data_IF_457128433284
#
_entry.id   IF_457128433284
#
_cell.length_a   1.000
_cell.length_b   1.000
_cell.length_c   1.000
_cell.angle_alpha   90.00
_cell.angle_beta   90.00
_cell.angle_gamma   90.00
#
_symmetry.space_group_name_H-M   'P 1'
#
loop_
_entity.id
_entity.type
_entity.pdbx_description
1 polymer ?
#
# COMPACT_ATOMS: atom_id res chain seq x y z
N UNK A 1 10.01 -36.74 15.76
CA UNK A 1 10.09 -35.28 15.53
C UNK A 1 9.08 -34.60 15.21
N UNK A 2 8.53 -34.01 16.33
CA UNK A 2 7.31 -33.64 15.87
C UNK A 2 7.14 -32.09 16.90
N UNK A 3 7.08 -31.03 16.02
CA UNK A 3 7.79 -29.76 16.51
C UNK A 3 6.28 -29.22 16.22
N UNK A 4 5.55 -29.13 15.74
CA UNK A 4 4.12 -28.12 14.80
C UNK A 4 2.46 -28.55 16.02
N UNK A 5 2.72 -28.61 16.72
CA UNK A 5 1.20 -28.68 17.61
C UNK A 5 0.70 -27.45 17.85
N UNK A 6 0.89 -26.83 17.43
CA UNK A 6 0.20 -25.06 18.24
C UNK A 6 -0.02 -24.27 17.25
N UNK A 7 -0.18 -24.72 15.66
CA UNK A 7 -0.42 -23.92 14.65
C UNK A 7 -1.60 -24.47 14.07
N UNK A 8 -2.60 -23.04 14.24
CA UNK A 8 -4.00 -23.35 13.94
C UNK A 8 -3.96 -22.91 12.57
N UNK A 9 -4.06 -23.61 11.24
CA UNK A 9 -4.02 -23.54 10.09
C UNK A 9 -5.92 -23.58 9.92
N UNK A 10 -6.68 -22.75 9.83
CA UNK A 10 -8.32 -22.61 9.60
C UNK A 10 -8.44 -22.53 7.96
N UNK A 11 -8.84 -23.42 7.56
CA UNK A 11 -9.84 -23.37 5.79
C UNK A 11 -11.04 -23.37 6.03
N UNK A 12 -11.79 -22.12 5.42
CA UNK A 12 -13.39 -21.82 5.83
C UNK A 12 -13.87 -21.79 4.23
N UNK A 13 -14.41 -23.25 3.88
CA UNK A 13 -14.70 -23.12 2.67
C UNK A 13 -16.27 -22.47 2.62
N UNK A 14 -17.07 -21.58 3.70
CA UNK A 14 -18.11 -20.99 4.08
C UNK A 14 -18.49 -20.51 2.77
N UNK A 15 -20.20 -21.41 2.41
CA UNK A 15 -20.65 -20.79 1.10
C UNK A 15 -21.92 -19.93 2.07
N UNK A 16 -21.37 -18.81 1.64
CA UNK A 16 -22.58 -17.88 1.63
C UNK A 16 -24.11 -17.85 1.06
N UNK A 17 -25.39 -18.01 2.00
CA UNK A 17 -26.37 -18.41 1.53
C UNK A 17 -26.92 -17.50 0.37
N UNK A 18 -27.16 -17.59 -0.67
CA UNK A 18 -27.82 -16.59 -1.72
C UNK A 18 -29.18 -16.47 -1.35
N UNK A 19 -29.26 -14.99 -1.17
CA UNK A 19 -30.96 -14.58 -0.92
C UNK A 19 -31.48 -14.73 -2.04
N UNK A 20 -32.84 -15.47 -2.28
CA UNK A 20 -33.28 -15.72 -3.11
C UNK A 20 -33.97 -14.32 -3.76
N UNK A 21 -33.83 -13.56 -5.45
CA UNK A 21 -34.48 -12.99 -5.90
C UNK A 21 -36.02 -13.02 -6.38
N UNK A 22 -36.81 -12.00 -6.12
CA UNK A 22 -38.06 -12.54 -6.48
C UNK A 22 -38.30 -12.28 -8.19
N UNK A 23 -39.25 -13.27 -8.83
CA UNK A 23 -39.41 -13.29 -9.55
C UNK A 23 -40.19 -12.18 -10.37
N UNK A 24 -39.67 -11.62 -11.51
CA UNK A 24 -40.46 -10.70 -12.96
C UNK A 24 -41.30 -11.15 -13.19
N UNK A 25 -42.31 -10.37 -12.97
CA UNK A 25 -43.49 -10.41 -13.77
C UNK A 25 -43.72 -10.01 -15.06
N UNK A 26 -43.67 -10.37 -16.19
CA UNK A 26 -43.74 -10.49 -17.75
C UNK A 26 -44.97 -9.21 -18.01
N UNK A 27 -44.72 -7.75 -18.52
CA UNK A 27 -45.47 -6.91 -18.90
C UNK A 27 -45.44 -5.88 -20.05
N UNK A 28 -45.04 -5.95 -21.43
CA UNK A 28 -44.55 -5.12 -22.49
C UNK A 28 -44.92 -3.59 -22.41
N UNK A 29 -44.11 -2.50 -22.67
CA UNK A 29 -44.22 -1.38 -22.76
C UNK A 29 -43.20 -0.61 -23.52
N UNK A 30 -43.65 -0.33 -24.56
CA UNK A 30 -43.49 -0.02 -26.05
C UNK A 30 -43.31 1.67 -25.69
N UNK A 31 -41.78 2.27 -25.32
CA UNK A 31 -42.11 3.51 -26.12
C UNK A 31 -40.15 4.16 -25.78
N UNK A 32 -40.02 4.60 -27.29
CA UNK A 32 -38.77 4.96 -27.39
C UNK A 32 -37.54 4.30 -28.10
N UNK A 33 -37.91 3.87 -29.04
CA UNK A 33 -36.35 4.15 -30.44
C UNK A 33 -35.40 5.11 -30.38
N UNK A 34 -34.58 4.61 -31.17
CA UNK A 34 -33.41 5.01 -31.66
C UNK A 34 -32.35 6.12 -31.03
N UNK A 35 -31.08 5.60 -30.73
CA UNK A 35 -30.06 6.06 -31.38
C UNK A 35 -28.79 5.61 -31.74
N UNK A 36 -28.81 4.88 -33.19
CA UNK A 36 -27.79 4.21 -34.44
C UNK A 36 -27.09 4.56 -34.27
N UNK A 37 -25.51 4.19 -34.29
CA UNK A 37 -24.41 4.76 -34.78
C UNK A 37 -23.69 3.17 -34.52
N UNK A 38 -22.92 2.99 -35.69
CA UNK A 38 -21.79 2.09 -35.87
C UNK A 38 -20.72 2.25 -35.67
N UNK A 39 -19.90 1.17 -34.71
CA UNK A 39 -18.45 1.50 -34.99
C UNK A 39 -18.20 -0.50 -35.01
N UNK A 40 -17.98 -1.03 -36.52
CA UNK A 40 -17.19 -1.73 -36.55
C UNK A 40 -15.50 -1.36 -36.20
N UNK A 41 -15.51 -2.36 -35.09
CA UNK A 41 -13.60 -2.05 -34.84
C UNK A 41 -13.50 -3.22 -33.51
N UNK A 42 -13.33 -4.46 -33.50
CA UNK A 42 -12.85 -4.70 -31.46
C UNK A 42 -11.28 -3.83 -31.20
N UNK A 43 -11.27 -3.46 -30.40
CA UNK A 43 -10.04 -3.66 -29.64
C UNK A 43 -9.93 -5.21 -28.96
N UNK A 44 -9.12 -5.35 -28.46
CA UNK A 44 -8.94 -7.03 -27.50
C UNK A 44 -9.38 -6.43 -26.55
N UNK A 45 -10.10 -7.32 -25.65
CA UNK A 45 -10.78 -7.00 -24.43
C UNK A 45 -9.19 -7.23 -23.62
N UNK A 46 -8.79 -6.27 -22.94
CA UNK A 46 -7.99 -6.49 -21.66
C UNK A 46 -9.05 -7.15 -20.07
N UNK A 47 -7.93 -8.26 -19.90
CA UNK A 47 -8.43 -9.27 -18.84
C UNK A 47 -9.23 -8.63 -17.66
N UNK A 48 -10.86 -9.00 -17.57
CA UNK A 48 -11.59 -8.13 -16.38
C UNK A 48 -10.70 -8.54 -14.92
N UNK A 49 -9.63 -9.26 -14.68
CA UNK A 49 -8.87 -9.44 -13.70
C UNK A 49 -7.48 -8.63 -13.22
N UNK A 50 -7.13 -6.97 -13.83
CA UNK A 50 -6.12 -6.82 -13.96
C UNK A 50 -6.18 -6.12 -12.07
N UNK A 51 -5.48 -7.13 -10.99
CA UNK A 51 -5.24 -6.86 -9.55
C UNK A 51 -4.19 -5.48 -9.70
N UNK A 52 -4.99 -4.39 -9.76
CA UNK A 52 -4.28 -3.09 -9.48
C UNK A 52 -3.92 -3.16 -7.69
N UNK A 53 -2.69 -4.05 -7.74
CA UNK A 53 -2.30 -3.70 -6.10
C UNK A 53 -1.29 -2.86 -6.61
N UNK A 54 -1.45 -1.46 -6.52
CA UNK A 54 -0.19 -0.46 -6.77
C UNK A 54 0.32 -0.17 -4.81
N UNK A 55 0.74 -0.61 -4.78
CA UNK A 55 1.65 -0.25 -3.64
C UNK A 55 1.56 1.78 -2.74
N UNK A 56 1.45 2.07 -4.38
CA UNK A 56 1.46 3.21 -4.00
C UNK A 56 0.33 4.25 -3.71
N UNK A 57 -0.81 3.46 -4.16
CA UNK A 57 -2.25 4.02 -3.56
C UNK A 57 -2.97 3.96 -2.44
N UNK A 58 -1.93 3.05 -1.05
CA UNK A 58 -2.13 2.71 0.40
C UNK A 58 -1.18 3.94 1.11
N UNK A 59 0.25 4.29 0.17
CA UNK A 59 0.73 5.70 0.30
C UNK A 59 0.19 6.57 0.92
N UNK A 60 -0.11 7.12 -0.58
CA UNK A 60 -0.98 8.40 -1.12
C UNK A 60 -2.19 8.81 -0.24
N UNK A 61 -2.60 8.06 0.67
CA UNK A 61 -3.66 7.66 1.80
C UNK A 61 -3.46 8.07 2.98
N UNK A 62 -1.65 7.58 3.22
CA UNK A 62 -1.51 7.60 4.37
C UNK A 62 -0.36 8.96 4.74
N UNK A 63 0.27 9.55 3.43
CA UNK A 63 0.91 10.30 3.45
C UNK A 63 0.26 12.14 3.74
N UNK A 64 -1.46 11.53 3.28
CA UNK A 64 -2.66 12.94 4.08
C UNK A 64 -2.79 12.92 5.18
N UNK A 65 -2.65 11.76 5.95
CA UNK A 65 -2.85 11.58 7.45
C UNK A 65 -1.61 12.25 8.30
N UNK A 66 -0.17 12.02 8.01
CA UNK A 66 0.86 12.37 8.99
C UNK A 66 1.71 13.97 8.89
N UNK A 67 1.64 14.84 7.90
CA UNK A 67 1.93 16.27 7.51
C UNK A 67 1.08 16.90 7.68
N UNK A 68 -0.21 16.97 8.89
CA UNK A 68 -0.47 17.98 9.84
C UNK A 68 0.11 18.20 10.78
N UNK A 69 0.85 19.58 10.59
CA UNK A 69 1.74 20.24 11.31
C UNK A 69 0.43 20.47 12.83
N UNK A 70 1.03 20.95 14.06
CA UNK A 70 -0.06 21.68 15.09
C UNK A 70 0.37 22.83 15.44
N UNK A 71 -1.10 23.55 15.83
CA UNK A 71 -0.89 24.87 16.83
C UNK A 71 -1.25 25.82 16.03
N UNK A 72 -2.35 26.19 16.64
CA UNK A 72 -3.13 27.40 16.91
C UNK A 72 -4.30 28.30 16.17
N UNK A 73 -5.42 28.27 16.77
CA UNK A 73 -6.79 29.05 17.27
C UNK A 73 -6.26 30.98 17.01
N UNK A 74 -6.90 31.67 16.06
CA UNK A 74 -7.75 32.46 16.18
C UNK A 74 -8.66 32.80 15.42
N UNK A 75 -9.43 33.64 16.28
CA UNK A 75 -11.08 33.82 15.75
C UNK A 75 -11.44 34.67 14.70
N UNK A 76 -12.53 34.81 13.84
CA UNK A 76 -13.44 35.71 14.08
C UNK A 76 -13.72 35.67 12.05
N UNK A 77 -15.18 35.30 11.85
CA UNK A 77 -16.36 36.11 11.24
C UNK A 77 -15.77 36.53 9.91
N UNK A 78 -16.54 36.42 8.87
CA UNK A 78 -17.61 36.88 7.77
C UNK A 78 -16.88 37.00 6.20
N UNK A 79 -18.29 36.75 5.63
CA UNK A 79 -18.69 36.55 4.20
C UNK A 79 -17.96 37.06 2.99
N UNK A 80 -18.00 35.88 2.03
CA UNK A 80 -17.82 36.45 0.33
C UNK A 80 -18.22 37.35 0.10
N UNK A 81 -17.98 37.99 -1.63
CA UNK A 81 -17.27 37.19 -2.52
C UNK A 81 -17.00 38.52 -3.58
N UNK A 82 -15.95 37.68 -4.42
CA UNK A 82 -15.93 38.64 -6.34
C UNK A 82 -15.05 39.14 -6.50
N UNK A 83 -14.34 38.58 -7.81
CA UNK A 83 -13.85 39.06 -8.59
C UNK A 83 -12.85 40.46 -8.79
N UNK A 84 -11.82 40.08 -9.14
CA UNK A 84 -11.43 41.61 -10.31
C UNK A 84 -9.90 40.64 -10.70
N UNK A 85 -10.16 40.70 -12.32
CA UNK A 85 -8.83 40.69 -13.18
C UNK A 85 -8.34 41.98 -13.35
N UNK A 86 -7.15 42.03 -13.09
CA UNK A 86 -6.49 43.19 -13.79
C UNK A 86 -5.08 43.51 -13.71
N UNK A 87 -4.24 43.42 -15.04
CA UNK A 87 -3.21 43.39 -15.44
C UNK A 87 -2.28 44.73 -15.21
N UNK A 88 -0.88 44.30 -14.99
CA UNK A 88 -0.19 45.71 -15.53
C UNK A 88 1.14 46.02 -14.17
N UNK A 89 2.00 46.30 -13.78
CA UNK A 89 3.16 46.62 -14.95
C UNK A 89 4.46 46.46 -14.04
N UNK A 90 5.10 46.39 -14.40
CA UNK A 90 6.80 46.65 -14.08
C UNK A 90 6.70 48.48 -13.43
N UNK A 91 7.16 48.69 -12.63
CA UNK A 91 8.82 49.84 -12.37
C UNK A 91 9.39 49.77 -11.16
N UNK A 92 10.34 50.15 -11.26
CA UNK A 92 11.49 50.05 -10.25
C UNK A 92 11.61 51.24 -9.38
N UNK A 93 12.25 51.03 -7.99
CA UNK A 93 12.99 51.47 -7.23
C UNK A 93 12.00 52.09 -5.88
N UNK A 94 13.27 51.00 -4.69
CA UNK A 94 13.12 51.12 -3.44
C UNK A 94 12.31 52.19 -2.45
N UNK A 95 12.28 51.59 -1.60
CA UNK A 95 12.60 51.98 -0.34
C UNK A 95 12.34 50.73 0.99
N UNK A 96 12.76 50.66 2.30
CA UNK A 96 12.63 49.52 2.73
C UNK A 96 11.41 49.61 3.85
N UNK A 97 10.91 48.39 3.82
CA UNK A 97 10.60 47.75 5.10
C UNK A 97 10.03 46.28 5.26
N UNK A 98 10.40 45.31 5.80
CA UNK A 98 10.81 43.65 5.87
C UNK A 98 9.08 43.31 5.89
N UNK A 99 9.11 41.91 5.02
CA UNK A 99 7.89 41.60 5.05
C UNK A 99 8.47 39.91 4.42
N UNK A 100 8.11 39.14 5.32
CA UNK A 100 8.25 37.35 5.17
C UNK A 100 7.76 36.91 3.99
N UNK A 101 8.73 36.51 2.74
CA UNK A 101 8.75 36.04 1.32
C UNK A 101 8.17 34.74 1.48
N UNK A 102 7.12 34.04 1.66
CA UNK A 102 6.72 33.06 1.60
C UNK A 102 7.05 32.57 0.19
N UNK A 103 8.22 31.76 0.06
CA UNK A 103 9.35 31.25 -1.47
C UNK A 103 8.36 29.95 -1.91
N UNK A 104 7.41 29.73 -2.39
CA UNK A 104 7.78 28.40 -3.28
C UNK A 104 9.03 28.17 -3.92
N UNK A 105 9.50 27.21 -3.26
CA UNK A 105 10.73 26.76 -4.74
C UNK A 105 11.01 26.55 -5.60
N UNK A 106 12.10 27.30 -6.60
CA UNK A 106 11.73 27.42 -8.14
C UNK A 106 12.60 25.62 -8.24
N UNK A 107 11.83 24.96 -9.37
CA UNK A 107 12.21 23.54 -9.70
C UNK A 107 13.24 23.00 -10.22
N UNK A 108 14.28 23.81 -9.60
CA UNK A 108 15.69 23.72 -9.92
C UNK A 108 17.05 24.39 -9.29
N UNK A 109 16.76 24.82 -7.91
CA UNK A 109 17.47 24.56 -6.91
C UNK A 109 18.01 23.60 -5.69
N UNK A 110 19.12 23.21 -6.07
CA UNK A 110 19.50 22.06 -5.37
C UNK A 110 19.06 22.14 -3.91
N UNK A 111 18.51 20.72 -3.43
CA UNK A 111 17.52 20.98 -1.88
C UNK A 111 18.92 20.96 -1.10
N UNK A 112 18.10 21.73 0.03
CA UNK A 112 19.46 21.94 1.22
C UNK A 112 19.82 20.76 2.03
N UNK A 113 21.30 20.93 2.15
CA UNK A 113 22.00 19.72 2.37
C UNK A 113 22.07 19.67 4.13
N UNK A 114 21.85 19.34 5.07
CA UNK A 114 21.87 19.00 6.21
C UNK A 114 23.35 18.12 7.17
N UNK A 115 23.98 18.42 7.27
CA UNK A 115 25.20 17.35 8.46
C UNK A 115 24.57 16.48 9.36
N UNK A 116 24.63 15.44 9.08
CA UNK A 116 24.27 14.36 9.98
C UNK A 116 25.30 13.82 10.22
N UNK A 117 25.36 14.29 11.83
CA UNK A 117 26.45 13.37 12.71
C UNK A 117 26.20 12.11 12.75
N UNK A 118 25.56 11.47 13.56
CA UNK A 118 25.09 10.31 13.65
C UNK A 118 23.86 9.58 12.83
N UNK A 119 24.05 8.52 12.52
CA UNK A 119 22.99 7.21 12.74
C UNK A 119 22.39 6.34 12.97
N UNK A 120 21.17 6.29 13.81
CA UNK A 120 20.76 5.35 14.49
C UNK A 120 19.36 4.55 14.38
N UNK A 121 19.15 3.21 14.68
CA UNK A 121 17.60 2.59 14.39
C UNK A 121 17.76 2.37 15.78
N UNK A 122 16.21 2.97 16.13
CA UNK A 122 15.64 2.35 16.89
C UNK A 122 14.40 1.81 16.87
N UNK A 123 13.71 1.68 17.89
CA UNK A 123 12.16 0.81 18.16
C UNK A 123 11.29 2.27 18.64
N UNK A 124 10.34 2.59 17.90
CA UNK A 124 9.25 3.54 18.78
C UNK A 124 9.41 4.33 19.40
N UNK A 125 9.83 3.96 20.78
CA UNK A 125 9.54 4.22 21.77
C UNK A 125 11.19 4.84 22.21
N UNK A 126 12.36 4.07 21.42
CA UNK A 126 13.31 4.96 21.04
C UNK A 126 14.38 4.00 21.81
N UNK A 127 14.25 3.03 22.20
CA UNK A 127 14.73 1.46 22.99
C UNK A 127 15.22 1.21 21.85
N UNK A 128 16.75 0.29 22.24
CA UNK A 128 16.86 -0.65 21.27
C UNK A 128 15.92 -1.83 20.72
N UNK A 129 16.19 -2.61 19.99
CA UNK A 129 15.40 -3.58 19.34
C UNK A 129 15.95 -4.41 19.68
N UNK A 130 14.64 -4.95 20.48
CA UNK A 130 15.21 -6.55 20.89
C UNK A 130 15.91 -7.64 20.26
N UNK A 131 15.72 -7.33 18.82
CA UNK A 131 16.45 -8.17 17.67
C UNK A 131 17.61 -7.56 17.05
N UNK A 132 18.24 -7.69 17.36
CA UNK A 132 20.05 -7.13 16.62
C UNK A 132 19.83 -7.45 15.49
N UNK A 133 18.91 -8.66 14.75
CA UNK A 133 19.34 -8.99 13.31
C UNK A 133 18.09 -8.17 12.58
N UNK A 134 17.42 -7.52 13.18
CA UNK A 134 16.48 -6.56 12.30
C UNK A 134 17.37 -5.21 12.72
N UNK A 135 17.78 -5.20 13.60
CA UNK A 135 18.53 -3.51 13.59
C UNK A 135 20.00 -3.54 12.68
N UNK A 136 20.84 -5.25 12.41
CA UNK A 136 21.56 -4.90 11.66
C UNK A 136 20.55 -4.67 9.87
N UNK A 137 19.57 -5.58 9.22
CA UNK A 137 18.94 -5.75 8.31
C UNK A 137 18.39 -4.11 8.03
N UNK A 138 17.90 -3.30 8.86
CA UNK A 138 17.62 -2.07 8.47
C UNK A 138 18.57 -0.72 8.35
N UNK A 139 20.11 -1.69 8.89
CA UNK A 139 21.30 -0.18 8.77
C UNK A 139 21.55 -0.79 7.32
N UNK A 140 21.40 -2.24 7.08
CA UNK A 140 21.90 -2.75 5.49
C UNK A 140 21.10 -1.97 4.53
N UNK A 141 19.58 -2.23 4.55
CA UNK A 141 18.73 -0.95 3.65
C UNK A 141 19.31 0.43 3.44
N UNK A 142 20.29 0.14 4.81
CA UNK A 142 20.17 2.12 4.36
C UNK A 142 21.45 2.23 3.54
N UNK A 143 21.20 2.78 1.96
CA UNK A 143 22.19 3.27 1.26
C UNK A 143 23.00 4.58 1.38
N UNK A 144 21.85 5.35 1.74
CA UNK A 144 22.72 7.11 1.36
C UNK A 144 22.67 7.53 3.25
N UNK A 145 21.73 7.65 4.04
CA UNK A 145 21.79 7.52 4.87
C UNK A 145 23.05 6.95 5.89
N UNK A 146 24.24 7.72 6.02
CA UNK A 146 25.57 7.66 6.53
C UNK A 146 25.78 8.46 7.47
N UNK A 147 26.58 8.08 8.63
CA UNK A 147 27.17 9.12 10.09
C UNK A 147 28.04 9.86 9.22
N UNK A 148 28.37 11.10 9.34
CA UNK A 148 29.23 12.40 8.67
C UNK A 148 29.07 12.83 7.30
N UNK A 149 27.62 12.71 6.76
CA UNK A 149 27.20 12.53 5.59
C UNK A 149 26.28 14.11 5.48
N UNK A 150 26.07 14.60 4.21
CA UNK A 150 25.12 16.12 4.14
C UNK A 150 24.10 15.51 3.34
N UNK A 151 23.03 15.40 3.78
CA UNK A 151 21.60 14.69 2.93
C UNK A 151 20.48 16.04 3.04
N UNK A 152 19.97 15.19 1.97
CA UNK A 152 18.44 16.09 1.65
C UNK A 152 17.34 15.20 2.14
N UNK A 153 16.53 16.15 2.54
CA UNK A 153 15.08 15.22 3.17
C UNK A 153 14.53 13.90 1.89
N UNK A 154 14.62 14.26 0.49
CA UNK A 154 14.48 13.35 -0.16
C UNK A 154 15.22 11.65 0.00
N UNK A 155 16.50 12.12 0.12
CA UNK A 155 17.45 11.37 0.11
C UNK A 155 17.01 10.22 1.56
N UNK A 156 16.79 10.96 2.78
CA UNK A 156 16.02 10.46 3.71
C UNK A 156 15.07 9.51 3.86
N UNK A 157 14.19 9.96 2.90
CA UNK A 157 12.76 9.71 2.21
C UNK A 157 12.83 8.14 1.67
N UNK A 158 13.88 7.99 0.36
CA UNK A 158 13.93 7.09 -0.07
C UNK A 158 14.68 6.20 0.37
N UNK A 159 15.75 6.11 1.50
CA UNK A 159 16.09 5.56 2.73
C UNK A 159 15.17 4.62 3.32
N UNK A 160 13.91 5.59 3.86
CA UNK A 160 13.15 4.96 4.62
C UNK A 160 12.28 4.21 3.80
N UNK A 161 12.23 3.92 2.37
CA UNK A 161 11.33 3.27 1.28
C UNK A 161 12.34 2.25 1.16
N UNK A 162 13.82 2.30 1.61
CA UNK A 162 14.32 1.04 1.44
C UNK A 162 14.55 -0.09 2.76
N UNK A 163 14.33 0.73 3.56
CA UNK A 163 14.37 -0.11 5.03
C UNK A 163 12.83 -0.73 4.64
N UNK A 164 11.82 0.02 4.54
CA UNK A 164 10.35 -0.65 4.27
C UNK A 164 10.47 -1.80 3.39
N UNK A 165 11.19 -1.47 2.25
CA UNK A 165 11.19 -2.55 1.45
C UNK A 165 12.03 -3.54 1.28
N UNK A 166 12.68 -3.54 2.75
CA UNK A 166 13.01 -5.00 3.46
C UNK A 166 12.17 -6.01 3.33
N UNK A 167 11.02 -5.98 3.89
CA UNK A 167 9.82 -6.30 3.94
C UNK A 167 9.32 -6.94 5.63
N UNK A 168 10.65 -6.27 6.39
CA UNK A 168 10.62 -6.85 7.52
C UNK A 168 9.73 -5.85 8.89
N UNK A 169 9.31 -4.85 8.32
CA UNK A 169 8.99 -3.49 8.81
C UNK A 169 7.88 -3.40 8.97
N UNK A 170 6.60 -3.15 9.76
CA UNK A 170 5.67 -2.33 9.31
C UNK A 170 5.44 -0.57 9.45
N UNK A 171 6.20 0.23 9.87
CA UNK A 171 6.72 1.20 9.93
C UNK A 171 8.34 1.53 10.39
N UNK A 172 8.21 2.85 9.59
CA UNK A 172 10.01 3.31 9.79
C UNK A 172 9.89 4.73 9.65
N UNK A 173 9.98 5.30 10.75
CA UNK A 173 9.87 7.08 10.52
C UNK A 173 10.98 7.50 11.06
N UNK A 174 11.57 8.72 10.59
CA UNK A 174 12.84 9.28 10.55
C UNK A 174 12.69 10.47 11.40
N UNK A 175 13.42 10.32 12.52
CA UNK A 175 13.75 11.49 13.28
C UNK A 175 14.54 12.12 13.89
N UNK A 176 14.48 13.67 13.31
CA UNK A 176 16.15 14.01 13.92
C UNK A 176 16.08 15.07 14.98
N UNK A 177 16.93 15.03 15.18
CA UNK A 177 17.52 15.54 16.84
C UNK A 177 18.86 15.95 16.80
N UNK A 178 18.18 17.54 17.25
CA UNK A 178 19.68 18.70 16.87
C UNK A 178 20.91 18.01 17.51
N UNK A 179 22.01 18.42 17.10
CA UNK A 179 23.38 18.05 18.12
C UNK A 179 24.41 19.08 17.62
N UNK A 180 25.90 19.16 18.81
CA UNK A 180 26.79 20.25 18.74
C UNK A 180 27.31 20.57 16.94
N UNK A 181 27.29 18.66 16.23
CA UNK A 181 28.30 18.97 15.44
C UNK A 181 27.07 18.54 14.10
N UNK A 182 25.90 18.64 13.94
CA UNK A 182 25.00 18.83 13.33
C UNK A 182 23.75 18.35 13.46
N UNK A 183 22.97 17.24 12.93
CA UNK A 183 21.58 16.19 13.35
C UNK A 183 21.99 14.80 13.58
N UNK A 184 21.31 14.30 14.38
CA UNK A 184 21.84 12.75 14.69
C UNK A 184 20.07 12.11 14.21
N UNK A 185 20.24 11.57 12.99
CA UNK A 185 19.15 10.62 12.65
C UNK A 185 18.79 9.65 13.64
N UNK A 186 17.61 9.33 13.29
CA UNK A 186 17.40 8.18 14.26
C UNK A 186 16.03 7.39 13.48
N UNK A 187 16.04 6.41 13.24
CA UNK A 187 15.11 5.78 12.64
C UNK A 187 14.33 4.53 13.40
N UNK A 188 13.17 5.50 13.61
CA UNK A 188 12.45 4.69 14.38
C UNK A 188 11.50 3.42 13.77
N UNK A 189 11.73 2.05 14.43
CA UNK A 189 11.38 1.01 13.27
C UNK A 189 10.48 0.56 14.16
N UNK A 190 9.12 -0.10 13.67
CA UNK A 190 8.42 -1.09 14.23
C UNK A 190 8.50 -2.61 13.21
N UNK A 191 8.98 -3.64 13.76
CA UNK A 191 9.20 -5.12 13.13
C UNK A 191 7.50 -5.55 12.93
N UNK A 192 7.52 -6.31 11.99
CA UNK A 192 5.93 -7.33 11.63
C UNK A 192 5.98 -8.18 13.07
N UNK A 193 5.43 -8.90 13.03
CA UNK A 193 4.70 -9.65 13.68
C UNK A 193 5.42 -11.06 13.82
N UNK A 194 5.98 -12.01 14.57
CA UNK A 194 6.00 -13.23 14.49
C UNK A 194 4.99 -14.13 13.78
N UNK A 195 4.99 -14.78 12.44
CA UNK A 195 4.32 -15.89 11.63
C UNK A 195 3.81 -17.16 12.73
N UNK A 196 2.25 -17.09 13.26
CA UNK A 196 1.89 -18.09 14.31
C UNK A 196 1.04 -18.75 13.65
N UNK A 197 0.20 -18.65 12.20
CA UNK A 197 -0.93 -18.74 11.98
C UNK A 197 -1.17 -18.74 10.63
N UNK A 198 -2.29 -19.19 9.73
CA UNK A 198 -2.42 -18.82 8.51
C UNK A 198 -4.57 -19.27 8.53
N UNK A 199 -5.21 -17.99 7.96
CA UNK A 199 -6.19 -18.85 8.09
C UNK A 199 -6.86 -17.94 6.44
N UNK A 200 -7.39 -19.49 5.25
CA UNK A 200 -7.73 -19.07 4.01
C UNK A 200 -8.94 -19.30 3.77
N UNK A 201 -9.35 -17.86 2.92
CA UNK A 201 -10.76 -17.79 3.14
C UNK A 201 -10.87 -17.53 1.40
N UNK A 202 -12.46 -18.11 1.06
CA UNK A 202 -12.81 -17.86 -0.25
C UNK A 202 -11.59 -19.42 -1.53
N UNK A 203 -11.14 -20.23 -0.66
CA UNK A 203 -10.56 -21.07 -1.49
C UNK A 203 -11.26 -22.37 -1.42
N UNK A 204 -11.97 -22.64 -2.25
CA UNK A 204 -12.78 -24.56 -2.55
C UNK A 204 -11.61 -24.90 -3.22
N UNK A 205 -11.36 -24.83 -4.61
CA UNK A 205 -10.29 -25.92 -5.06
C UNK A 205 -9.00 -25.97 -4.56
N UNK A 206 -8.36 -24.82 -4.02
CA UNK A 206 -6.67 -24.56 -3.79
C UNK A 206 -6.73 -25.70 -2.55
N UNK A 207 -5.61 -26.48 -2.52
CA UNK A 207 -5.34 -27.54 -1.66
C UNK A 207 -5.07 -26.63 -0.56
N UNK A 208 -5.52 -27.30 0.50
CA UNK A 208 -5.00 -26.47 1.76
C UNK A 208 -3.48 -27.02 2.83
N UNK A 209 -3.29 -28.39 1.83
CA UNK A 209 -1.79 -28.56 2.17
C UNK A 209 -0.71 -27.67 1.26
N UNK A 210 -1.22 -27.24 0.14
CA UNK A 210 -0.11 -26.24 -0.82
C UNK A 210 -0.11 -25.33 -0.36
N UNK A 211 -1.15 -24.23 0.46
CA UNK A 211 -0.79 -23.32 0.99
C UNK A 211 0.32 -23.60 2.44
N UNK A 212 -0.45 -24.58 3.23
CA UNK A 212 0.76 -25.04 4.13
C UNK A 212 2.00 -25.45 4.30
N UNK A 213 2.35 -25.64 2.84
CA UNK A 213 3.52 -25.87 2.68
C UNK A 213 4.80 -24.92 1.99
N UNK A 214 3.81 -23.88 1.12
CA UNK A 214 3.85 -22.54 1.01
C UNK A 214 4.82 -21.40 1.75
N UNK A 215 3.70 -21.63 3.16
CA UNK A 215 4.18 -20.73 4.35
C UNK A 215 4.95 -21.18 5.63
N UNK A 216 5.26 -22.93 5.12
CA UNK A 216 6.04 -23.49 6.52
C UNK A 216 7.29 -23.18 6.29
N UNK A 217 8.00 -22.53 5.53
CA UNK A 217 9.34 -22.12 5.95
C UNK A 217 9.60 -20.28 6.85
N UNK A 218 8.83 -19.87 6.87
CA UNK A 218 8.04 -18.74 7.84
C UNK A 218 7.50 -19.26 8.93
N UNK A 219 7.72 -20.13 9.39
CA UNK A 219 7.07 -20.31 10.63
C UNK A 219 7.96 -20.06 12.02
N UNK A 220 7.10 -19.27 13.06
CA UNK A 220 8.11 -18.83 14.01
C UNK A 220 8.91 -17.58 14.07
N UNK A 221 8.90 -17.38 12.52
CA UNK A 221 10.43 -16.17 12.06
C UNK A 221 8.95 -14.69 12.25
N UNK A 222 9.89 -13.70 12.20
CA UNK A 222 9.37 -12.19 11.52
C UNK A 222 8.45 -12.29 9.92
N UNK A 223 7.27 -11.81 10.01
CA UNK A 223 6.72 -12.23 8.41
C UNK A 223 7.47 -11.11 7.67
N UNK A 224 8.14 -11.64 6.71
CA UNK A 224 8.76 -11.02 5.42
C UNK A 224 7.63 -10.46 4.13
N UNK A 225 7.18 -9.16 4.44
CA UNK A 225 6.21 -9.38 3.21
C UNK A 225 7.06 -9.74 2.05
N UNK A 226 7.74 -9.12 1.62
CA UNK A 226 8.12 -10.17 -0.11
C UNK A 226 8.26 -11.74 -0.31
N UNK A 227 8.67 -12.43 1.30
CA UNK A 227 8.17 -13.54 1.14
C UNK A 227 6.92 -14.11 0.74
N UNK A 228 6.33 -13.22 1.33
CA UNK A 228 4.68 -13.53 1.27
C UNK A 228 4.06 -12.94 -0.16
N UNK A 229 4.46 -12.57 -0.20
CA UNK A 229 4.09 -11.68 -2.25
C UNK A 229 5.06 -13.08 -3.26
N UNK A 230 6.08 -13.45 -2.70
CA UNK A 230 6.19 -14.52 -3.36
C UNK A 230 5.72 -15.96 -3.56
N UNK A 231 5.00 -16.17 -2.12
CA UNK A 231 4.38 -17.30 -2.15
C UNK A 231 3.00 -16.84 -2.46
N UNK A 232 1.91 -15.79 -2.52
CA UNK A 232 1.39 -15.25 -3.11
C UNK A 232 1.21 -15.60 -4.88
N UNK A 233 2.50 -15.13 -5.70
CA UNK A 233 3.04 -15.12 -6.87
C UNK A 233 2.67 -16.83 -7.19
N UNK A 234 2.95 -17.77 -6.54
CA UNK A 234 3.39 -19.18 -6.50
C UNK A 234 1.43 -19.84 -6.37
N UNK A 235 0.59 -18.73 -5.49
CA UNK A 235 -0.56 -19.38 -5.29
C UNK A 235 -1.54 -19.13 -6.81
N UNK A 236 -1.29 -17.68 -7.00
CA UNK A 236 -1.88 -16.96 -8.31
C UNK A 236 -1.47 -17.93 -9.55
N UNK A 237 0.08 -18.45 -9.57
CA UNK A 237 0.61 -19.58 -10.84
C UNK A 237 0.01 -20.83 -10.55
N UNK A 238 0.02 -21.04 -9.42
CA UNK A 238 -0.69 -22.40 -9.17
C UNK A 238 -2.36 -22.39 -10.41
N UNK A 239 -3.09 -21.96 -9.89
CA UNK A 239 -4.23 -21.30 -10.42
C UNK A 239 -4.50 -21.69 -12.14
N UNK A 240 -3.16 -20.52 -12.91
CA UNK A 240 -2.84 -19.98 -14.00
C UNK A 240 -2.77 -21.28 -14.78
N UNK A 241 -1.72 -22.28 -13.96
CA UNK A 241 -1.34 -23.25 -14.40
C UNK A 241 -2.15 -24.24 -14.50
N UNK A 242 -2.99 -24.40 -14.56
CA UNK A 242 -4.26 -25.40 -14.60
C UNK A 242 -5.65 -24.84 -15.22
N UNK A 243 -5.16 -23.71 -15.69
CA UNK A 243 -6.47 -22.86 -16.77
C UNK A 243 -7.42 -22.38 -15.63
N UNK A 244 -7.50 -22.08 -14.64
CA UNK A 244 -8.56 -21.83 -13.26
C UNK A 244 -8.85 -20.81 -13.00
N UNK A 245 -10.22 -20.08 -13.47
CA UNK A 245 -10.04 -18.74 -12.33
C UNK A 245 -10.17 -18.72 -11.19
N UNK A 246 -8.79 -17.86 -11.25
CA UNK A 246 -8.50 -18.03 -9.15
C UNK A 246 -7.77 -17.23 -8.86
N UNK A 247 -7.33 -16.48 -7.68
CA UNK A 247 -6.52 -15.45 -7.45
C UNK A 247 -6.45 -15.05 -6.04
N UNK A 248 -5.80 -14.84 -5.27
CA UNK A 248 -5.43 -14.02 -4.40
C UNK A 248 -5.98 -12.56 -4.44
N UNK A 249 -7.29 -12.33 -3.43
CA UNK A 249 -8.23 -10.98 -3.45
C UNK A 249 -7.76 -10.34 -2.73
N UNK A 250 -6.97 -10.57 -1.20
CA UNK A 250 -7.01 -10.12 -0.58
C UNK A 250 -5.93 -10.40 0.74
N UNK A 251 -5.15 -10.00 1.89
CA UNK A 251 -4.33 -10.72 2.68
C UNK A 251 -4.56 -9.22 3.49
N UNK A 252 -4.53 -9.57 4.64
CA UNK A 252 -4.18 -9.10 5.90
C UNK A 252 -3.51 -9.76 7.01
N UNK A 253 -2.78 -9.03 7.97
CA UNK A 253 -1.89 -9.41 8.89
C UNK A 253 -2.61 -9.41 10.10
N UNK A 254 -3.50 -10.13 10.63
CA UNK A 254 -4.14 -9.63 11.86
C UNK A 254 -3.26 -9.86 13.36
N UNK A 255 -3.74 -9.06 14.36
CA UNK A 255 -3.02 -9.40 15.39
C UNK A 255 -2.74 -11.03 16.08
N UNK A 256 -1.52 -10.86 16.62
CA UNK A 256 -1.36 -12.13 17.28
C UNK A 256 -0.52 -13.11 16.10
N UNK A 257 0.28 -12.84 15.15
CA UNK A 257 0.85 -13.28 14.21
C UNK A 257 0.15 -14.35 12.91
N UNK A 258 -1.06 -13.98 12.85
CA UNK A 258 -1.78 -14.93 11.86
C UNK A 258 -2.32 -14.19 10.73
N UNK A 259 -2.05 -14.44 9.70
CA UNK A 259 -1.72 -14.19 8.32
C UNK A 259 -3.20 -14.70 7.93
N UNK A 260 -4.26 -13.60 7.37
CA UNK A 260 -5.62 -13.93 6.26
C UNK A 260 -5.19 -13.80 5.48
N UNK A 261 -5.49 -14.99 4.40
CA UNK A 261 -5.69 -14.81 2.99
C UNK A 261 -6.25 -15.02 2.42
N UNK A 262 -6.93 -14.22 1.40
CA UNK A 262 -8.63 -13.99 0.98
C UNK A 262 -8.31 -14.46 -0.82
N UNK A 263 -9.26 -15.64 -0.98
CA UNK A 263 -8.80 -16.11 -2.17
C UNK A 263 -10.06 -15.81 -2.93
N UNK A 264 -10.37 -15.69 -3.90
CA UNK A 264 -11.28 -15.61 -5.24
C UNK A 264 -11.13 -16.45 -6.40
N UNK A 265 -12.04 -17.24 -6.03
CA UNK A 265 -12.20 -18.45 -7.06
C UNK A 265 -13.50 -18.73 -8.24
N UNK A 266 -13.81 -18.28 -9.44
CA UNK A 266 -14.73 -18.20 -10.45
C UNK A 266 -15.39 -19.70 -9.72
N UNK A 267 -16.77 -19.53 -9.89
CA UNK A 267 -17.72 -20.80 -10.05
C UNK A 267 -18.75 -20.39 -11.48
N UNK A 268 -18.99 -21.50 -11.94
CA UNK A 268 -20.13 -21.56 -12.87
C UNK A 268 -21.57 -21.57 -12.25
N UNK A 269 -22.13 -21.04 -12.18
CA UNK A 269 -23.38 -21.05 -11.33
C UNK A 269 -24.52 -21.56 -12.37
N UNK A 270 -24.80 -21.08 -13.76
CA UNK A 270 -25.67 -20.81 -14.80
C UNK A 270 -24.60 -20.90 -15.96
N UNK A 271 -25.09 -21.55 -16.95
CA UNK A 271 -24.67 -21.68 -18.16
C UNK A 271 -26.03 -21.74 -19.49
N UNK A 272 -26.06 -20.28 -20.47
CA UNK A 272 -26.95 -20.02 -21.15
C UNK A 272 -26.37 -19.83 -22.38
N UNK A 273 -27.00 -20.87 -23.69
CA UNK A 273 -26.46 -20.58 -25.23
C UNK A 273 -27.19 -20.13 -25.63
N UNK A 274 -26.89 -19.11 -26.72
CA UNK A 274 -27.80 -18.58 -27.57
C UNK A 274 -27.27 -18.48 -28.83
N UNK A 275 -28.55 -18.78 -30.37
CA UNK A 275 -27.86 -19.11 -31.67
C UNK A 275 -28.13 -17.65 -31.89
N UNK A 276 -27.04 -17.20 -33.00
CA UNK A 276 -26.63 -16.07 -33.43
C UNK A 276 -26.96 -16.47 -35.32
N UNK A 277 -28.36 -15.94 -35.60
CA UNK A 277 -28.61 -15.90 -37.40
C UNK A 277 -26.99 -14.65 -38.36
N UNK A 278 -27.17 -15.77 -39.34
CA UNK A 278 -25.92 -15.18 -40.06
C UNK A 278 -27.25 -14.34 -40.90
N UNK A 279 -26.77 -13.06 -40.70
CA UNK A 279 -27.07 -11.46 -41.80
C UNK A 279 -26.25 -11.53 -42.80
#
# INVERSE_FOLDING_TARGET
>A
MDRNRDVAFTFNSVKLPLRPCPPRSSTPNHLLSNIHLALCKLPKFPNPFAPNINPQSALDKFLELTFQKPLKSFNSNKKSPLLCCSSLSLTSETDAVSVVNQKVPPKNAGEERVLVSEVLVRNKDGTELERKDLEAEALNALKVCRPNSALTAREVEEDVHRVFGSGYFCSCMPVAVDTRDGIRLIFQVEPNQEFRGLVCEGANVLPTKFVENAFRDGYGKIVNIRHVDKVINSINGWYMDRGLIGMVSGIDLLSGGIIKLQVSEAEINNTSIRFLDRT
#
